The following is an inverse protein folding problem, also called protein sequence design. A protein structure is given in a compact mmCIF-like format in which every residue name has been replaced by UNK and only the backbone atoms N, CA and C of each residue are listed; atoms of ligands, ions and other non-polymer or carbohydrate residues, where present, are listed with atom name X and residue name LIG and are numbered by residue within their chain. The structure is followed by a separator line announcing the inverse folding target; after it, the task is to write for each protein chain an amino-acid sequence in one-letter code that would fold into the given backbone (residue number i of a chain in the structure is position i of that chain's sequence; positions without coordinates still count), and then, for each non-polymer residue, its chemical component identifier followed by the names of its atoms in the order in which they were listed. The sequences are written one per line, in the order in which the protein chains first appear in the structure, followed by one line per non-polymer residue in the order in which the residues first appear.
data_IF_460392492192
#
_entry.id   IF_460392492192
#
_cell.length_a   1.000
_cell.length_b   1.000
_cell.length_c   1.000
_cell.angle_alpha   90.00
_cell.angle_beta   90.00
_cell.angle_gamma   90.00
#
_symmetry.space_group_name_H-M   'P 1'
#
loop_
_entity.id
_entity.type
_entity.pdbx_description
1 polymer ?
#
# COMPACT_ATOMS: atom_id res chain seq x y z
N UNK A 1 19.41 -33.23 42.15
CA UNK A 1 20.24 -32.99 40.81
C UNK A 1 18.93 -32.95 39.81
N UNK A 2 17.83 -33.24 40.07
CA UNK A 2 16.51 -33.04 39.52
C UNK A 2 15.92 -31.64 39.36
N UNK A 3 16.16 -30.86 40.52
CA UNK A 3 15.52 -29.49 40.81
C UNK A 3 16.84 -28.29 39.83
N UNK A 4 18.29 -28.74 39.87
CA UNK A 4 19.00 -27.65 38.97
C UNK A 4 18.73 -28.47 37.55
N UNK A 5 18.19 -29.30 36.65
CA UNK A 5 17.86 -29.85 35.58
C UNK A 5 16.94 -29.15 35.36
N UNK A 6 15.91 -28.71 36.44
CA UNK A 6 14.74 -27.83 36.05
C UNK A 6 14.65 -26.49 35.94
N UNK A 7 15.46 -26.13 36.91
CA UNK A 7 15.94 -24.39 36.42
C UNK A 7 16.40 -24.53 35.02
N UNK A 8 17.52 -24.77 34.90
CA UNK A 8 18.21 -24.95 33.71
C UNK A 8 17.11 -25.41 32.06
N UNK A 9 16.41 -25.80 32.13
CA UNK A 9 15.24 -26.48 31.57
C UNK A 9 13.75 -24.80 31.16
N UNK A 10 14.19 -24.40 32.16
CA UNK A 10 13.01 -23.61 32.19
C UNK A 10 13.20 -22.18 31.63
N UNK A 11 15.02 -21.62 31.95
CA UNK A 11 15.80 -20.98 31.59
C UNK A 11 15.79 -20.67 30.20
N UNK A 12 16.16 -21.74 29.92
CA UNK A 12 16.44 -22.41 28.13
C UNK A 12 14.96 -22.10 27.26
N UNK A 13 13.70 -22.47 28.14
CA UNK A 13 12.53 -22.82 27.10
C UNK A 13 11.93 -20.81 27.03
N UNK A 14 12.32 -20.40 28.81
CA UNK A 14 12.53 -18.57 28.00
C UNK A 14 13.08 -17.71 27.11
N UNK A 15 14.29 -18.42 27.01
CA UNK A 15 15.23 -17.97 25.92
C UNK A 15 14.66 -18.06 24.65
N UNK A 16 14.17 -19.52 24.59
CA UNK A 16 13.60 -19.27 23.11
C UNK A 16 12.08 -18.82 22.64
N UNK A 17 11.45 -18.41 24.04
CA UNK A 17 10.69 -17.54 23.53
C UNK A 17 10.58 -15.90 23.77
N UNK A 18 12.12 -15.50 24.05
CA UNK A 18 12.48 -14.48 23.52
C UNK A 18 12.95 -13.87 21.84
N UNK A 19 13.14 -15.38 21.10
CA UNK A 19 13.73 -15.24 19.83
C UNK A 19 12.38 -15.11 18.89
N UNK A 20 11.12 -15.59 19.36
CA UNK A 20 10.20 -15.13 18.36
C UNK A 20 9.28 -13.50 18.34
N UNK A 21 10.15 -12.89 19.51
CA UNK A 21 9.79 -11.80 18.88
C UNK A 21 9.93 -10.85 17.83
N UNK A 22 11.51 -11.54 17.04
CA UNK A 22 12.13 -10.70 15.68
C UNK A 22 11.07 -10.70 14.65
N UNK A 23 10.25 -11.74 14.26
CA UNK A 23 9.72 -12.54 13.36
C UNK A 23 8.45 -11.18 12.46
N UNK A 24 7.85 -10.89 13.90
CA UNK A 24 6.82 -9.64 13.21
C UNK A 24 7.46 -8.84 11.99
N UNK A 25 8.54 -8.11 12.77
CA UNK A 25 9.34 -6.64 11.90
C UNK A 25 10.29 -7.67 10.96
N UNK A 26 10.49 -8.66 10.36
CA UNK A 26 10.88 -9.16 9.28
C UNK A 26 10.30 -10.20 8.44
N UNK A 27 8.45 -9.81 8.85
CA UNK A 27 7.38 -10.12 8.01
C UNK A 27 7.19 -8.59 7.32
N UNK A 28 7.45 -7.55 8.74
CA UNK A 28 6.85 -6.27 7.47
C UNK A 28 7.99 -6.03 6.71
N UNK A 29 9.16 -6.38 7.31
CA UNK A 29 9.89 -5.71 6.14
C UNK A 29 9.80 -6.87 4.59
N UNK A 30 9.81 -8.07 4.92
CA UNK A 30 9.60 -9.12 3.26
C UNK A 30 8.39 -8.39 2.83
N UNK A 31 7.38 -7.93 3.53
CA UNK A 31 6.18 -7.56 3.03
C UNK A 31 6.09 -6.90 2.09
N UNK A 32 7.32 -5.31 2.69
CA UNK A 32 7.49 -4.02 2.17
C UNK A 32 8.66 -4.33 0.88
N UNK A 33 9.28 -5.54 1.03
CA UNK A 33 10.15 -5.94 -0.39
C UNK A 33 9.29 -6.75 -1.30
N UNK A 34 8.18 -7.20 -1.05
CA UNK A 34 7.68 -8.10 -2.51
C UNK A 34 6.78 -6.78 -2.93
N UNK A 35 6.27 -5.82 -2.22
CA UNK A 35 5.22 -5.04 -2.45
C UNK A 35 6.50 -4.18 -3.70
N UNK A 36 7.46 -4.10 -3.19
CA UNK A 36 8.57 -3.13 -4.35
C UNK A 36 8.53 -3.79 -5.90
N UNK A 37 8.67 -5.68 -5.50
CA UNK A 37 8.52 -6.42 -7.10
C UNK A 37 7.55 -5.79 -7.58
N UNK A 38 6.35 -5.31 -7.40
CA UNK A 38 5.39 -4.97 -8.09
C UNK A 38 5.42 -3.80 -8.93
N UNK A 39 6.43 -2.60 -8.68
CA UNK A 39 6.70 -1.84 -9.02
C UNK A 39 7.33 -1.54 -10.39
N UNK A 40 7.37 -2.98 -11.29
CA UNK A 40 7.95 -2.79 -12.67
C UNK A 40 6.86 -2.68 -13.35
N UNK A 41 5.49 -3.00 -12.82
CA UNK A 41 4.35 -2.69 -13.85
C UNK A 41 3.61 -1.37 -14.24
N UNK A 42 3.79 -0.50 -15.22
CA UNK A 42 2.95 0.54 -15.24
C UNK A 42 1.51 0.29 -15.15
N UNK A 43 0.90 1.23 -14.18
CA UNK A 43 -0.54 1.20 -13.75
C UNK A 43 -1.45 2.60 -13.73
N UNK A 44 -2.75 2.24 -14.36
CA UNK A 44 -4.09 3.75 -14.19
C UNK A 44 -4.89 3.07 -13.25
N UNK A 45 -5.18 3.88 -11.88
CA UNK A 45 -6.37 3.01 -11.20
C UNK A 45 -7.09 4.58 -12.06
N UNK A 46 -8.78 4.70 -11.42
CA UNK A 46 -9.50 5.27 -11.90
C UNK A 46 -10.38 4.92 -11.22
N UNK A 47 -11.19 6.31 -10.20
CA UNK A 47 -11.84 6.14 -9.06
C UNK A 47 -13.45 6.85 -9.89
N UNK A 48 -14.41 6.58 -9.87
CA UNK A 48 -15.66 6.48 -10.37
C UNK A 48 -17.11 6.57 -9.57
N UNK A 49 -17.57 7.58 -9.60
CA UNK A 49 -18.82 7.63 -8.71
C UNK A 49 -19.98 6.89 -9.39
N UNK A 50 -20.34 5.67 -9.36
CA UNK A 50 -21.64 5.19 -9.82
C UNK A 50 -22.84 6.27 -10.37
N UNK A 51 -23.24 6.98 -9.42
CA UNK A 51 -24.60 7.83 -8.97
C UNK A 51 -24.13 8.61 -10.25
N UNK A 52 -23.42 9.38 -10.51
CA UNK A 52 -23.21 10.50 -11.32
C UNK A 52 -22.46 10.42 -12.42
N UNK A 53 -21.96 9.01 -12.81
CA UNK A 53 -20.62 8.48 -13.54
C UNK A 53 -19.82 9.38 -14.07
N UNK A 54 -19.53 9.83 -12.66
CA UNK A 54 -17.99 10.80 -12.66
C UNK A 54 -17.33 10.29 -12.56
N UNK A 55 -16.11 10.69 -13.17
CA UNK A 55 -14.56 10.31 -12.93
C UNK A 55 -14.25 11.21 -11.79
N UNK A 56 -13.77 10.52 -10.96
CA UNK A 56 -13.25 11.57 -9.62
C UNK A 56 -11.91 12.21 -9.27
N UNK A 57 -10.84 11.33 -9.74
CA UNK A 57 -9.25 11.11 -9.45
C UNK A 57 -8.71 9.60 -10.53
N UNK A 58 -7.90 9.94 -10.77
CA UNK A 58 -6.88 8.85 -12.11
C UNK A 58 -5.64 9.09 -11.29
N UNK A 59 -5.12 7.99 -11.10
CA UNK A 59 -3.68 8.10 -10.81
C UNK A 59 -3.07 7.06 -11.81
N UNK A 60 -1.77 7.48 -12.16
CA UNK A 60 -1.15 6.85 -13.06
C UNK A 60 0.17 6.78 -12.84
N UNK A 61 1.12 5.87 -13.16
CA UNK A 61 2.66 5.02 -12.80
C UNK A 61 2.93 4.20 -12.52
N UNK A 62 3.90 3.62 -12.00
CA UNK A 62 4.56 2.70 -11.44
C UNK A 62 4.16 2.55 -10.10
N UNK A 63 2.89 1.87 -9.93
CA UNK A 63 2.29 1.71 -8.85
C UNK A 63 1.69 0.41 -8.31
N UNK A 64 1.82 0.10 -6.89
CA UNK A 64 1.47 -1.27 -6.36
C UNK A 64 0.10 -0.97 -5.20
N UNK A 65 -0.42 -1.89 -5.36
CA UNK A 65 -1.59 -2.18 -4.24
C UNK A 65 -1.28 -2.64 -3.10
N UNK A 66 -1.62 -1.94 -2.11
CA UNK A 66 -1.16 -3.20 -1.04
C UNK A 66 -2.32 -3.64 -0.13
N UNK A 67 -3.45 -3.07 -0.22
CA UNK A 67 -4.51 -3.82 0.77
C UNK A 67 -6.00 -2.77 -0.28
N UNK A 68 -6.86 -3.45 -0.43
CA UNK A 68 -8.11 -2.70 -0.53
C UNK A 68 -8.73 -3.85 0.24
N UNK A 69 -9.70 -2.79 1.01
CA UNK A 69 -10.90 -3.01 1.81
C UNK A 69 -12.54 -2.71 1.25
N UNK A 70 -13.44 -2.91 1.57
CA UNK A 70 -15.19 -2.13 1.09
C UNK A 70 -14.70 -1.05 1.17
N UNK A 71 -13.91 0.06 1.81
CA UNK A 71 -14.38 1.35 2.23
C UNK A 71 -12.56 2.38 1.51
N UNK A 72 -11.87 0.97 1.79
CA UNK A 72 -9.98 1.64 1.23
C UNK A 72 -9.55 1.20 0.15
N UNK A 73 -8.92 1.68 -0.61
CA UNK A 73 -7.70 1.21 -1.29
C UNK A 73 -6.21 2.29 -1.08
N UNK A 74 -5.41 1.43 -0.40
CA UNK A 74 -3.93 1.55 -0.93
C UNK A 74 -3.10 1.41 -1.41
N UNK A 75 -2.55 2.60 -2.56
CA UNK A 75 -1.76 2.63 -3.42
C UNK A 75 -0.39 3.18 -2.51
N UNK A 76 0.73 2.39 -3.04
CA UNK A 76 2.05 3.11 -2.94
C UNK A 76 2.99 3.42 -4.34
N UNK A 77 3.13 4.09 -4.18
CA UNK A 77 4.01 4.87 -5.70
C UNK A 77 5.67 4.73 -5.10
N UNK A 78 6.39 4.71 -5.90
CA UNK A 78 8.15 4.87 -6.10
C UNK A 78 8.51 5.85 -6.77
N UNK A 79 8.80 6.99 -5.78
CA UNK A 79 9.36 8.34 -6.41
C UNK A 79 10.79 8.34 -6.27
N UNK A 80 11.36 7.54 -6.05
CA UNK A 80 13.12 7.59 -6.32
C UNK A 80 13.05 6.53 -5.77
N UNK A 81 14.48 5.72 -5.90
CA UNK A 81 15.25 4.35 -5.16
C UNK A 81 14.81 4.35 -4.00
N UNK A 82 14.06 3.08 -3.36
CA UNK A 82 13.66 2.49 -1.98
C UNK A 82 13.10 3.88 -1.17
N UNK A 83 12.38 5.08 -2.03
CA UNK A 83 11.09 5.95 -1.68
C UNK A 83 10.48 5.72 -1.94
N UNK A 84 9.25 5.59 -1.13
CA UNK A 84 8.00 5.13 -1.70
C UNK A 84 6.65 6.58 -1.07
N UNK A 85 5.46 6.44 -1.68
CA UNK A 85 4.58 7.52 -1.17
C UNK A 85 3.49 6.59 -0.96
N UNK A 86 2.66 6.88 -0.42
CA UNK A 86 1.69 5.94 0.07
C UNK A 86 0.27 6.90 -0.39
N UNK A 87 -0.75 6.41 -1.01
CA UNK A 87 -2.22 7.10 -0.65
C UNK A 87 -2.87 6.50 -0.51
N UNK A 88 -3.95 7.21 0.45
CA UNK A 88 -5.59 6.49 0.76
C UNK A 88 -6.47 6.56 -0.25
N UNK A 89 -7.35 6.09 -1.16
CA UNK A 89 -8.08 6.45 -1.56
C UNK A 89 -9.95 5.85 -0.92
N UNK A 90 -10.26 6.43 -0.25
CA UNK A 90 -11.37 6.14 0.48
C UNK A 90 -12.30 5.62 -0.75
N UNK A 91 -13.38 5.03 -0.48
CA UNK A 91 -14.56 4.54 -1.46
C UNK A 91 -15.67 3.92 -0.65
N UNK A 92 -16.66 4.02 -1.33
CA UNK A 92 -17.78 4.05 -0.66
C UNK A 92 -19.13 2.94 -1.18
N UNK A 93 -20.24 2.63 -0.93
CA UNK A 93 -21.05 1.69 -1.94
C UNK A 93 -21.71 2.33 -2.93
N UNK A 94 -21.27 3.43 -3.94
CA UNK A 94 -21.29 4.29 -4.79
C UNK A 94 -19.85 4.41 -5.58
N UNK A 95 -18.85 4.23 -4.85
CA UNK A 95 -17.54 4.38 -5.70
C UNK A 95 -16.96 2.95 -6.46
N UNK A 96 -16.62 2.72 -7.08
CA UNK A 96 -15.50 1.87 -7.97
C UNK A 96 -14.32 2.46 -8.21
N UNK A 97 -13.63 1.44 -8.47
CA UNK A 97 -12.11 1.51 -8.73
C UNK A 97 -12.04 0.87 -9.94
N UNK A 98 -11.24 0.74 -10.89
CA UNK A 98 -10.75 0.33 -12.12
C UNK A 98 -9.52 0.21 -11.97
N UNK A 99 -8.35 -0.75 -11.92
CA UNK A 99 -7.26 -1.28 -12.19
C UNK A 99 -7.00 -1.87 -13.69
N UNK A 100 -6.04 -0.56 -14.56
CA UNK A 100 -5.19 -0.87 -15.78
C UNK A 100 -4.07 -1.30 -16.00
N UNK A 101 -3.57 -2.05 -16.69
CA UNK A 101 -2.41 -2.39 -16.88
C UNK A 101 -1.63 -1.74 -18.10
N UNK A 102 -1.11 -0.55 -18.02
CA UNK A 102 -0.64 -0.02 -19.36
C UNK A 102 0.43 0.50 -19.92
N UNK A 103 0.60 0.16 -21.30
CA UNK A 103 2.37 0.52 -21.76
C UNK A 103 2.76 1.93 -21.32
N UNK A 104 4.51 1.75 -20.63
CA UNK A 104 4.76 2.95 -20.12
C UNK A 104 4.80 3.95 -21.52
N UNK A 105 4.20 5.03 -21.01
CA UNK A 105 4.19 5.91 -21.71
C UNK A 105 5.53 7.02 -21.51
N UNK A 106 6.31 7.09 -20.46
CA UNK A 106 7.69 7.46 -19.86
C UNK A 106 8.62 6.15 -19.33
N UNK A 107 9.38 6.43 -19.86
CA UNK A 107 10.90 6.14 -19.74
C UNK A 107 11.04 6.17 -17.88
N UNK A 108 11.03 6.91 -17.46
CA UNK A 108 11.14 7.14 -16.27
C UNK A 108 10.26 6.26 -14.75
N UNK A 109 11.33 5.77 -14.22
CA UNK A 109 10.71 5.05 -13.25
C UNK A 109 9.93 5.10 -12.21
N UNK A 110 10.02 6.53 -11.85
CA UNK A 110 9.50 7.38 -10.39
C UNK A 110 8.62 8.47 -11.37
N UNK A 111 8.18 8.24 -12.70
CA UNK A 111 7.31 9.45 -13.31
C UNK A 111 5.53 8.57 -12.59
N UNK A 112 5.32 9.48 -12.24
CA UNK A 112 3.72 9.41 -11.67
C UNK A 112 3.00 10.68 -11.59
N UNK A 113 1.79 10.48 -11.97
CA UNK A 113 0.66 11.50 -12.16
C UNK A 113 -0.76 11.18 -10.95
N UNK A 114 -1.13 11.96 -10.24
CA UNK A 114 -2.85 12.35 -9.84
C UNK A 114 -3.20 13.42 -11.07
N UNK A 115 -4.10 13.20 -11.20
CA UNK A 115 -5.20 13.87 -12.03
C UNK A 115 -6.51 13.59 -10.85
N UNK A 116 -7.24 14.95 -10.43
CA UNK A 116 -8.32 15.29 -9.69
C UNK A 116 -9.32 15.87 -10.45
N UNK A 117 -10.66 15.11 -10.89
CA UNK A 117 -11.75 15.37 -11.52
C UNK A 117 -12.48 16.05 -11.11
N UNK A 118 -12.69 16.06 -9.81
CA UNK A 118 -13.80 16.50 -8.55
C UNK A 118 -13.89 18.02 -8.89
N UNK A 119 -14.98 18.75 -9.30
CA UNK A 119 -15.22 19.82 -9.18
C UNK A 119 -15.35 20.45 -7.82
N UNK A 120 -14.27 21.04 -7.19
CA UNK A 120 -14.15 21.81 -5.64
C UNK A 120 -15.39 22.60 -6.29
N UNK A 121 -16.31 23.07 -5.57
CA UNK A 121 -17.28 24.05 -5.32
C UNK A 121 -16.18 25.24 -4.93
N UNK A 122 -16.63 26.81 -5.64
CA UNK A 122 -15.80 27.60 -5.44
C UNK A 122 -16.06 27.99 -3.74
N UNK A 123 -15.34 27.69 -3.12
CA UNK A 123 -16.12 28.08 -2.02
C UNK A 123 -15.49 29.85 -1.66
N UNK A 124 -17.19 30.33 -1.88
CA UNK A 124 -16.48 32.04 -1.75
C UNK A 124 -16.33 32.37 -0.14
N UNK A 125 -15.05 32.78 -0.11
CA UNK A 125 -14.51 33.05 1.25
C UNK A 125 -14.71 34.67 1.26
N UNK A 126 -15.90 34.45 1.77
CA UNK A 126 -16.73 35.80 2.09
C UNK A 126 -15.70 36.66 3.03
#
# INVERSE_FOLDING_TARGET
MKKRIFGVVLVLVLSLCLLTSCRKADNIQWNIAQQSDNFETYRRISVINLRSDAMLLQVEGYLSIKDSTETELAVIIQTAPKEYKMHYIYTGAEIVYLVEQLEPSNTDPYHWEIRVFATIPDVELG
#
